data_IF_849446001277
#
_entry.id   IF_849446001277
#
_cell.length_a   1.000
_cell.length_b   1.000
_cell.length_c   1.000
_cell.angle_alpha   90.00
_cell.angle_beta   90.00
_cell.angle_gamma   90.00
#
_symmetry.space_group_name_H-M   'P 1'
#
loop_
_entity.id
_entity.type
_entity.pdbx_description
1 polymer ?
#
# COMPACT_ATOMS: atom_id res chain seq x y z
N UNK A 1 -6.87 9.82 -11.37
CA UNK A 1 -6.47 8.88 -11.60
C UNK A 1 -4.89 9.12 -11.59
N UNK A 2 -4.33 9.71 -12.64
CA UNK A 2 -2.51 9.95 -12.50
C UNK A 2 -2.07 10.30 -11.35
N UNK A 3 -2.55 11.72 -11.14
CA UNK A 3 -1.70 12.25 -10.15
C UNK A 3 -1.91 11.40 -8.93
N UNK A 4 -3.25 10.40 -8.47
CA UNK A 4 -2.91 9.52 -7.49
C UNK A 4 -2.19 8.46 -7.10
N UNK A 5 -1.80 7.84 -8.60
CA UNK A 5 -1.24 7.05 -8.54
C UNK A 5 0.40 7.20 -8.59
N UNK A 6 0.92 8.58 -9.05
CA UNK A 6 1.98 9.01 -8.91
C UNK A 6 2.48 9.28 -7.23
N UNK A 7 0.92 9.91 -6.72
CA UNK A 7 1.70 10.10 -5.08
C UNK A 7 1.74 8.72 -4.45
N UNK A 8 0.99 7.33 -4.84
CA UNK A 8 1.32 6.34 -4.24
C UNK A 8 3.03 6.20 -4.59
N UNK A 9 3.61 6.32 -6.09
CA UNK A 9 4.82 6.25 -6.24
C UNK A 9 6.01 7.38 -5.56
N UNK A 10 5.45 8.14 -5.12
CA UNK A 10 6.51 9.19 -4.75
C UNK A 10 6.64 8.61 -3.29
N UNK A 11 5.19 7.98 -2.53
CA UNK A 11 5.56 7.70 -0.84
C UNK A 11 6.63 6.27 -1.27
N UNK A 12 7.07 5.91 -1.78
CA UNK A 12 8.40 4.96 -2.22
C UNK A 12 9.56 5.92 -1.09
N UNK A 13 9.40 7.07 -1.42
CA UNK A 13 10.55 7.92 -0.82
C UNK A 13 10.65 7.95 0.65
N UNK A 14 9.16 8.35 1.59
CA UNK A 14 8.41 8.68 2.11
C UNK A 14 8.84 6.99 3.31
N UNK A 15 8.48 6.27 2.97
CA UNK A 15 8.89 4.65 2.87
C UNK A 15 10.10 4.25 3.60
N UNK A 16 11.12 4.65 2.47
CA UNK A 16 12.44 4.58 3.00
C UNK A 16 12.92 5.10 3.87
N UNK A 17 12.41 6.08 4.26
CA UNK A 17 13.42 7.70 5.69
C UNK A 17 12.31 6.97 6.58
N UNK A 18 11.07 6.27 6.55
CA UNK A 18 10.53 5.97 8.00
C UNK A 18 11.15 4.60 8.83
N UNK A 19 11.20 4.90 10.03
CA UNK A 19 11.64 3.72 10.90
C UNK A 19 10.45 2.70 10.69
N UNK A 20 9.33 3.06 11.06
CA UNK A 20 8.31 2.30 11.25
C UNK A 20 7.70 1.78 10.09
N UNK A 21 8.00 1.85 9.10
CA UNK A 21 7.76 1.21 7.46
C UNK A 21 9.06 0.04 7.65
N UNK A 22 10.01 0.43 8.11
CA UNK A 22 11.30 -0.45 7.93
C UNK A 22 11.71 -1.51 8.96
N UNK A 23 11.08 -1.30 9.84
CA UNK A 23 10.90 -2.40 11.07
C UNK A 23 9.54 -2.97 10.97
N UNK A 24 8.90 -2.65 9.99
CA UNK A 24 7.46 -3.44 9.14
C UNK A 24 7.71 -4.24 8.60
N UNK A 25 8.81 -4.17 7.66
CA UNK A 25 9.00 -4.81 6.36
C UNK A 25 10.48 -5.15 6.94
N UNK A 26 11.24 -5.73 7.86
CA UNK A 26 12.51 -5.71 8.28
C UNK A 26 13.01 -7.55 7.72
N UNK A 27 11.85 -8.60 7.75
CA UNK A 27 12.50 -9.57 6.84
C UNK A 27 11.83 -9.70 5.37
N UNK A 28 11.51 -9.15 5.16
CA UNK A 28 10.41 -9.39 4.04
C UNK A 28 10.48 -9.35 3.06
N UNK A 29 11.11 -10.58 1.89
CA UNK A 29 11.22 -10.54 0.68
C UNK A 29 9.78 -10.84 -0.49
N UNK A 30 9.47 -9.88 -1.11
CA UNK A 30 8.28 -9.91 -1.44
C UNK A 30 7.21 -8.49 -2.35
N UNK A 31 6.02 -8.41 -2.13
CA UNK A 31 5.89 -7.20 -3.13
C UNK A 31 4.60 -6.70 -1.85
N UNK A 32 4.33 -5.18 -2.05
CA UNK A 32 3.11 -4.64 -1.64
C UNK A 32 3.00 -3.73 -2.64
N UNK A 33 1.22 -4.31 -3.21
CA UNK A 33 0.62 -3.92 -4.36
C UNK A 33 -0.52 -2.62 -4.03
N UNK A 34 -0.73 -1.52 -4.45
CA UNK A 34 -1.57 -0.70 -4.93
C UNK A 34 -2.16 -0.51 -5.93
N UNK A 35 -3.21 -1.27 -6.61
CA UNK A 35 -4.44 -1.32 -7.46
C UNK A 35 -4.97 -0.06 -7.44
N UNK A 36 -4.93 0.99 -8.17
CA UNK A 36 -5.65 2.58 -8.56
C UNK A 36 -6.37 2.36 -9.65
N UNK A 37 -7.75 2.08 -9.92
CA UNK A 37 -8.43 2.01 -11.18
C UNK A 37 -7.54 1.46 -12.15
N UNK A 38 -7.32 -0.19 -12.31
CA UNK A 38 -6.74 -0.52 -13.30
C UNK A 38 -5.43 -0.39 -13.00
N UNK A 39 -4.51 0.78 -12.75
CA UNK A 39 -3.18 0.77 -12.66
C UNK A 39 -2.57 0.20 -11.39
N UNK A 40 -1.48 -0.34 -11.62
CA UNK A 40 -0.44 -0.47 -10.31
C UNK A 40 0.44 -0.34 -9.69
N UNK A 41 0.94 0.21 -8.24
CA UNK A 41 2.12 0.40 -7.82
C UNK A 41 2.68 -0.51 -6.93
N UNK A 42 3.62 -0.88 -7.26
CA UNK A 42 4.25 -2.20 -6.49
C UNK A 42 6.03 -1.67 -5.97
N UNK A 43 5.69 -2.07 -4.63
CA UNK A 43 6.98 -1.46 -3.52
C UNK A 43 6.95 -3.25 -3.54
N UNK A 44 9.00 -3.27 -4.41
CA UNK A 44 9.27 -4.94 -4.12
C UNK A 44 10.48 -4.67 -2.81
N UNK A 45 10.47 -5.54 -1.94
CA UNK A 45 11.25 -6.14 -0.99
C UNK A 45 11.95 -6.71 -1.15
N UNK A 46 13.44 -7.02 -0.56
CA UNK A 46 14.10 -8.00 -0.76
C UNK A 46 14.73 -7.99 0.62
N UNK A 47 14.97 -9.01 1.84
CA UNK A 47 15.80 -9.04 3.21
C UNK A 47 15.12 -7.41 3.64
N UNK A 48 13.68 -7.53 3.47
CA UNK A 48 12.88 -6.42 4.42
C UNK A 48 13.38 -4.61 3.52
N UNK A 49 14.54 -4.38 2.63
CA UNK A 49 14.84 -3.37 2.46
C UNK A 49 13.74 -2.68 1.16
N UNK A 50 13.49 -1.84 1.06
CA UNK A 50 12.46 -1.42 -0.30
C UNK A 50 13.87 -1.02 -1.57
N UNK A 51 13.67 -2.33 -2.60
CA UNK A 51 14.60 -1.77 -3.11
C UNK A 51 13.97 -1.45 -5.08
N UNK A 52 12.69 -1.13 -4.99
CA UNK A 52 12.20 -0.66 -6.17
C UNK A 52 10.47 -0.27 -5.79
N UNK A 53 10.36 0.90 -6.39
CA UNK A 53 8.78 0.90 -6.57
C UNK A 53 8.44 1.68 -8.12
N UNK A 54 7.76 0.86 -8.51
CA UNK A 54 7.42 0.79 -9.97
C UNK A 54 5.76 1.22 -10.39
N UNK A 55 5.52 1.63 -11.22
CA UNK A 55 3.87 1.58 -11.93
C UNK A 55 3.78 0.83 -12.86
N UNK A 56 2.41 0.23 -13.16
CA UNK A 56 2.03 -1.10 -14.12
C UNK A 56 0.81 -0.84 -14.46
N UNK A 57 0.36 -1.01 -16.17
CA UNK A 57 -0.72 -1.06 -16.27
C UNK A 57 -1.80 -2.41 -16.38
N UNK A 58 -1.58 -2.82 -15.41
CA UNK A 58 -2.52 -4.05 -15.41
C UNK A 58 -2.32 -4.79 -14.19
N UNK A 59 -3.31 -5.50 -13.57
CA UNK A 59 -3.21 -6.26 -12.34
C UNK A 59 -2.94 -7.78 -12.01
N UNK A 60 -1.50 -7.02 -11.88
CA UNK A 60 -0.25 -8.51 -11.65
C UNK A 60 -1.15 -10.28 -11.11
N UNK A 61 -0.92 -11.34 -11.49
CA UNK A 61 -1.19 -12.50 -10.83
C UNK A 61 -0.58 -12.51 -9.53
N UNK A 62 -1.69 -13.01 -8.56
CA UNK A 62 -0.80 -13.39 -6.97
C UNK A 62 0.34 -14.20 -7.32
N UNK A 63 1.17 -13.50 -6.38
CA UNK A 63 2.25 -14.46 -5.79
C UNK A 63 2.60 -14.76 -4.52
N UNK A 64 3.28 -15.90 -4.15
CA UNK A 64 3.55 -16.00 -2.74
C UNK A 64 4.25 -15.05 -2.08
N UNK A 65 4.34 -14.77 -1.30
CA UNK A 65 5.32 -13.26 -0.74
C UNK A 65 5.01 -12.29 -1.11
N UNK A 66 3.08 -11.93 -1.91
CA UNK A 66 3.00 -10.66 -2.50
C UNK A 66 1.41 -10.30 -1.86
N UNK A 67 1.07 -9.16 -1.53
CA UNK A 67 0.00 -8.71 -1.23
C UNK A 67 -0.20 -7.14 -1.28
N UNK A 68 -1.60 -7.07 -1.38
CA UNK A 68 -2.46 -5.65 -1.89
C UNK A 68 -3.87 -5.23 -1.83
N UNK A 69 -3.81 -4.22 -2.01
CA UNK A 69 -5.16 -3.60 -2.27
C UNK A 69 -5.34 -3.25 -4.14
N UNK A 70 -6.79 -3.49 -3.80
CA UNK A 70 -7.50 -2.72 -5.16
C UNK A 70 -8.64 -2.11 -5.10
N UNK A 71 -8.53 -0.71 -5.35
CA UNK A 71 -10.17 0.15 -5.10
C UNK A 71 -9.86 1.12 -6.68
N UNK A 72 -11.40 1.66 -6.70
CA UNK A 72 -11.18 2.67 -7.06
C UNK A 72 -10.79 4.22 -6.73
N UNK A 73 -10.40 4.90 -7.31
CA UNK A 73 -9.53 6.41 -7.62
C UNK A 73 -10.16 7.25 -5.95
N UNK A 74 -11.58 7.22 -6.24
CA UNK A 74 -12.64 7.55 -5.43
C UNK A 74 -12.57 7.07 -4.01
N UNK A 75 -12.48 5.53 -4.33
CA UNK A 75 -12.18 4.67 -2.50
C UNK A 75 -11.02 5.57 -1.94
N UNK A 76 -9.76 5.61 -2.50
CA UNK A 76 -8.42 5.56 -2.03
C UNK A 76 -8.26 7.43 -1.89
N UNK A 77 -8.95 8.35 -2.66
CA UNK A 77 -9.10 8.95 -1.67
C UNK A 77 -9.98 9.92 -0.14
N UNK A 78 -11.28 8.83 -0.56
CA UNK A 78 -11.78 8.92 0.84
C UNK A 78 -11.18 8.11 1.74
N UNK A 79 -10.56 7.12 1.23
CA UNK A 79 -9.21 6.14 2.94
C UNK A 79 -8.31 7.71 3.04
N UNK A 80 -7.33 8.18 2.22
CA UNK A 80 -6.92 9.34 2.45
C UNK A 80 -7.21 10.74 3.31
N UNK A 81 -8.26 10.60 2.72
CA UNK A 81 -8.98 12.14 2.91
C UNK A 81 -9.48 12.04 4.92
N UNK A 82 -9.67 11.01 5.26
CA UNK A 82 -10.00 10.97 6.69
C UNK A 82 -8.86 10.81 7.63
N UNK A 83 -9.76 11.03 9.01
CA UNK A 83 -8.98 11.60 10.34
C UNK A 83 -7.51 10.53 10.18
N UNK A 84 -6.41 11.01 11.15
CA UNK A 84 -5.52 9.52 11.25
C UNK A 84 -6.17 8.35 12.01
N UNK A 85 -6.85 8.36 12.92
CA UNK A 85 -7.64 7.25 13.62
C UNK A 85 -8.13 6.74 13.65
N UNK A 86 -9.06 6.97 11.91
CA UNK A 86 -9.85 6.45 11.07
C UNK A 86 -9.46 5.30 10.32
N UNK A 87 -7.73 4.99 10.02
CA UNK A 87 -7.20 3.83 9.79
C UNK A 87 -6.90 2.79 10.49
N UNK A 88 -7.27 2.87 11.42
CA UNK A 88 -7.32 1.89 12.88
C UNK A 88 -8.79 1.14 13.61
N UNK A 89 -9.01 2.04 12.93
CA UNK A 89 -11.19 1.47 13.65
C UNK A 89 -11.49 0.55 12.06
N UNK A 90 -11.00 1.01 10.85
CA UNK A 90 -11.66 0.40 9.26
C UNK A 90 -11.59 -1.24 9.08
N UNK A 91 -11.31 -1.72 10.42
CA UNK A 91 -10.84 -3.24 10.08
C UNK A 91 -12.25 -4.32 10.08
N UNK A 92 -13.47 -3.50 9.97
CA UNK A 92 -14.68 -3.84 10.10
C UNK A 92 -16.03 -4.09 8.84
N UNK A 93 -15.53 -2.97 8.14
CA UNK A 93 -15.95 -2.93 6.53
C UNK A 93 -15.69 -2.06 5.88
N UNK A 94 -14.93 -3.31 4.86
CA UNK A 94 -14.18 -2.28 3.79
C UNK A 94 -15.05 -1.10 3.22
N UNK A 95 -14.15 -0.31 2.73
CA UNK A 95 -14.92 0.82 2.29
C UNK A 95 -15.17 0.63 0.67
N UNK A 96 -16.27 0.78 0.10
CA UNK A 96 -16.89 1.00 -0.95
C UNK A 96 -16.30 -0.28 -1.60
N UNK A 97 -15.26 -0.22 -2.69
CA UNK A 97 -14.97 -1.20 -3.71
C UNK A 97 -13.50 -1.81 -3.48
N UNK A 98 -12.99 -1.52 -2.00
CA UNK A 98 -11.62 -1.60 -1.60
C UNK A 98 -11.94 -3.49 -1.30
N UNK A 99 -10.81 -3.85 -2.28
CA UNK A 99 -10.64 -5.43 -1.88
C UNK A 99 -8.90 -6.13 -1.48
N UNK A 100 -8.45 -6.86 -0.91
CA UNK A 100 -7.53 -7.36 -0.42
C UNK A 100 -7.24 -8.09 -1.79
N UNK A 101 -5.44 -8.61 -1.86
CA UNK A 101 -5.47 -8.78 -2.97
C UNK A 101 -3.82 -10.16 -2.69
N UNK A 102 -3.98 -10.68 -3.18
CA UNK A 102 -2.54 -11.89 -2.79
C UNK A 102 -2.54 -12.36 -1.47
N UNK A 103 -1.21 -12.95 -1.21
CA UNK A 103 -1.40 -14.07 -0.19
C UNK A 103 -1.56 -13.47 1.08
N UNK A 104 -2.80 -14.65 1.16
CA UNK A 104 -3.25 -14.19 2.84
C UNK A 104 -2.21 -14.21 4.08
N UNK A 105 -1.83 -14.78 4.17
CA UNK A 105 -0.84 -15.48 5.75
C UNK A 105 0.57 -14.14 5.27
N UNK A 106 1.11 -13.51 3.64
CA UNK A 106 1.85 -12.65 3.97
C UNK A 106 0.75 -11.16 4.07
N UNK A 107 -0.27 -11.31 4.02
CA UNK A 107 -1.28 -10.01 4.18
C UNK A 107 -1.89 -9.65 5.94
N UNK A 108 -1.44 -10.78 6.99
CA UNK A 108 -1.48 -11.13 8.18
C UNK A 108 -0.31 -10.78 8.84
N UNK A 109 0.66 -10.85 8.52
CA UNK A 109 2.37 -11.08 8.75
C UNK A 109 2.67 -8.83 8.01
N UNK A 110 2.14 -8.75 7.43
CA UNK A 110 3.00 -7.48 6.59
C UNK A 110 1.86 -6.06 6.64
N UNK A 111 0.59 -6.20 7.03
CA UNK A 111 -0.31 -5.78 7.17
C UNK A 111 0.04 -4.51 7.81
N UNK A 112 1.03 -4.30 8.58
CA UNK A 112 1.27 -2.97 9.16
C UNK A 112 1.98 -2.18 8.46
N UNK A 113 3.35 -3.03 7.36
CA UNK A 113 3.49 -1.72 6.48
C UNK A 113 2.78 -0.79 5.78
N UNK A 114 1.64 -1.38 5.15
CA UNK A 114 0.28 -0.96 4.12
C UNK A 114 -0.21 -0.05 5.03
N UNK A 115 -0.36 -0.25 6.17
CA UNK A 115 -0.79 0.70 7.45
C UNK A 115 -0.18 1.95 7.21
N UNK A 116 1.55 1.36 7.85
CA UNK A 116 2.38 2.74 7.65
C UNK A 116 2.40 3.84 6.77
N UNK A 117 2.48 2.87 5.04
CA UNK A 117 1.89 3.71 3.70
C UNK A 117 1.08 4.40 3.58
N UNK A 118 -0.20 4.15 3.94
CA UNK A 118 -1.60 4.92 4.22
C UNK A 118 -1.14 6.38 5.22
N UNK A 119 -1.10 5.85 6.17
CA UNK A 119 -0.74 7.11 7.43
C UNK A 119 0.51 8.44 6.61
N UNK A 120 0.87 7.57 6.19
CA UNK A 120 2.73 8.36 5.37
C UNK A 120 1.92 9.49 4.19
N UNK A 121 1.16 8.90 3.56
CA UNK A 121 0.53 9.52 2.88
C UNK A 121 -0.75 10.96 3.16
N UNK A 122 -1.38 10.18 4.29
CA UNK A 122 -2.05 11.05 4.63
C UNK A 122 -1.42 12.05 5.59
N UNK A 123 -0.35 11.98 6.23
CA UNK A 123 0.16 13.04 6.64
C UNK A 123 1.13 14.09 5.69
N UNK A 124 1.31 13.80 4.33
CA UNK A 124 2.18 14.10 3.13
C UNK A 124 1.03 15.59 2.69
N UNK A 125 0.16 15.38 3.20
CA UNK A 125 -1.05 16.41 2.17
C UNK A 125 -0.92 17.61 2.66
N UNK A 126 0.04 18.24 3.18
CA UNK A 126 0.06 19.60 3.48
C UNK A 126 0.54 20.78 1.91
#
# INVERSE_FOLDING_TARGET
>A
MEVLVQRFVDAGKLCGDDEQFRRATQFWTGALRVGVSGQSVIYRFESGHLVSVTQTASVVKERDNEFGFEASDATWRKLLSGPSNVTTKKSANWLGDLMRTGDRDTYWRQYPAMRRLLELMAESTL
#
